data_IF_624305237472
#
_entry.id   IF_624305237472
#
_cell.length_a   1.000
_cell.length_b   1.000
_cell.length_c   1.000
_cell.angle_alpha   90.00
_cell.angle_beta   90.00
_cell.angle_gamma   90.00
#
_symmetry.space_group_name_H-M   'P 1'
#
loop_
_entity.id
_entity.type
_entity.pdbx_description
1 polymer ?
#
# COMPACT_ATOMS: atom_id res chain seq x y z
N UNK A 1 28.98 14.03 -0.60
CA UNK A 1 28.52 13.80 -1.49
C UNK A 1 27.51 12.15 -0.71
N UNK A 2 26.02 12.55 -1.29
CA UNK A 2 25.06 11.58 -1.41
C UNK A 2 25.15 10.42 -1.95
N UNK A 3 25.25 9.59 -1.07
CA UNK A 3 25.16 7.76 -1.23
C UNK A 3 23.50 7.59 -2.83
N UNK A 4 22.98 8.43 -3.11
CA UNK A 4 21.87 8.32 -4.23
C UNK A 4 21.93 9.61 -5.06
N UNK A 5 21.46 9.22 -6.22
CA UNK A 5 21.79 9.44 -7.67
C UNK A 5 20.77 10.91 -7.52
N UNK A 6 20.07 11.56 -6.36
CA UNK A 6 19.55 12.49 -6.26
C UNK A 6 19.25 12.79 -4.83
N UNK A 7 18.66 14.05 -4.28
CA UNK A 7 19.16 14.11 -3.04
C UNK A 7 17.39 14.15 -3.15
N UNK A 8 16.28 13.47 -2.32
CA UNK A 8 14.79 13.44 -2.42
C UNK A 8 14.28 14.45 -1.65
N UNK A 9 13.70 15.14 -1.94
CA UNK A 9 12.83 16.63 -1.51
C UNK A 9 11.36 15.91 -1.30
N UNK A 10 11.00 16.14 -0.14
CA UNK A 10 9.61 15.77 0.68
C UNK A 10 9.29 16.80 1.03
N UNK A 11 7.43 16.80 0.69
CA UNK A 11 6.87 17.96 0.63
C UNK A 11 5.32 18.09 1.61
N UNK A 12 4.87 18.85 2.24
CA UNK A 12 3.69 18.73 2.70
C UNK A 12 2.37 18.07 1.59
N UNK A 13 2.64 18.50 0.40
CA UNK A 13 1.96 18.13 -0.13
C UNK A 13 1.79 16.92 -0.60
N UNK A 14 3.01 15.88 -0.73
CA UNK A 14 2.92 14.82 -0.90
C UNK A 14 2.43 14.24 0.56
N UNK A 15 2.81 14.39 1.65
CA UNK A 15 2.14 14.26 2.74
C UNK A 15 0.88 13.86 3.04
N UNK A 16 0.26 14.87 2.45
CA UNK A 16 -1.42 15.18 2.63
C UNK A 16 -2.03 14.40 1.64
N UNK A 17 -1.76 14.21 0.19
CA UNK A 17 -2.25 13.25 -0.89
C UNK A 17 -2.00 11.68 -0.35
N UNK A 18 -0.75 11.31 0.45
CA UNK A 18 -0.61 10.09 1.32
C UNK A 18 -1.72 9.42 1.90
N UNK A 19 -1.66 10.38 3.16
CA UNK A 19 -2.70 10.50 3.99
C UNK A 19 -4.43 10.50 3.30
N UNK A 20 -4.74 11.26 2.88
CA UNK A 20 -6.30 10.97 1.61
C UNK A 20 -6.18 9.94 1.16
N UNK A 21 -4.87 9.40 0.52
CA UNK A 21 -5.06 7.99 -0.48
C UNK A 21 -5.14 7.08 0.50
N UNK A 22 -4.67 7.08 1.75
CA UNK A 22 -4.48 5.69 2.78
C UNK A 22 -5.89 5.84 3.24
N UNK A 23 -6.65 7.01 3.83
CA UNK A 23 -7.67 7.30 4.47
C UNK A 23 -8.86 6.43 3.66
N UNK A 24 -8.76 7.27 2.15
CA UNK A 24 -9.69 6.82 1.56
C UNK A 24 -10.06 5.16 1.18
N UNK A 25 -8.72 4.89 1.09
CA UNK A 25 -8.21 3.29 0.57
C UNK A 25 -8.67 2.27 1.89
N UNK A 26 -8.69 2.58 2.84
CA UNK A 26 -9.14 2.22 4.07
C UNK A 26 -10.27 2.11 4.65
N UNK A 27 -11.19 3.24 4.14
CA UNK A 27 -12.42 3.33 4.20
C UNK A 27 -13.28 2.64 3.08
N UNK A 28 -12.69 2.33 2.17
CA UNK A 28 -13.31 1.54 0.71
C UNK A 28 -13.51 0.41 1.36
N UNK A 29 -11.90 -0.46 1.39
CA UNK A 29 -11.92 -1.91 2.02
C UNK A 29 -12.88 -1.93 3.07
N UNK A 30 -12.91 -1.08 4.19
CA UNK A 30 -14.11 -1.05 4.98
C UNK A 30 -15.53 -1.20 4.39
N UNK A 31 -15.72 -0.04 3.76
CA UNK A 31 -17.13 -0.46 3.54
C UNK A 31 -17.78 -1.68 2.54
N UNK A 32 -16.58 -1.56 2.20
CA UNK A 32 -17.07 -3.03 0.91
C UNK A 32 -17.03 -4.62 1.64
N UNK A 33 -16.20 -4.69 2.15
CA UNK A 33 -15.98 -5.93 3.22
C UNK A 33 -16.76 -6.71 4.58
N UNK A 34 -17.73 -6.14 4.58
CA UNK A 34 -18.38 -6.40 5.77
C UNK A 34 -17.91 -8.10 6.27
N UNK A 35 -18.36 -8.99 5.47
CA UNK A 35 -17.89 -9.91 6.21
C UNK A 35 -16.26 -10.59 6.55
N UNK A 36 -15.69 -10.06 6.00
CA UNK A 36 -14.04 -10.01 6.26
C UNK A 36 -13.77 -9.67 7.86
N UNK A 37 -14.68 -8.27 7.84
CA UNK A 37 -14.92 -7.33 9.26
C UNK A 37 -15.27 -8.29 10.17
N UNK A 38 -16.51 -9.11 10.12
CA UNK A 38 -17.08 -9.70 11.26
C UNK A 38 -16.08 -11.38 11.98
N UNK A 39 -15.16 -11.57 10.77
CA UNK A 39 -14.40 -12.41 10.98
C UNK A 39 -12.71 -11.95 11.85
N UNK A 40 -12.42 -10.73 11.59
CA UNK A 40 -11.36 -10.44 11.92
C UNK A 40 -11.61 -9.65 13.51
N UNK A 41 -12.57 -8.62 13.23
CA UNK A 41 -13.28 -7.95 14.22
C UNK A 41 -12.64 -6.25 13.64
N UNK A 42 -13.25 -5.46 13.55
CA UNK A 42 -13.25 -4.01 12.80
C UNK A 42 -11.45 -3.42 13.08
N UNK A 43 -11.28 -3.26 14.06
CA UNK A 43 -9.60 -3.04 14.77
C UNK A 43 -8.32 -3.64 13.54
N UNK A 44 -8.82 -4.88 13.43
CA UNK A 44 -7.64 -5.66 13.23
C UNK A 44 -8.01 -5.48 11.31
N UNK A 45 -8.64 -5.47 11.06
CA UNK A 45 -9.30 -5.22 9.76
C UNK A 45 -9.02 -4.09 8.95
N UNK A 46 -8.92 -3.12 9.75
CA UNK A 46 -8.26 -1.56 9.34
C UNK A 46 -7.32 -1.64 9.43
N UNK A 47 -6.57 -2.52 10.61
CA UNK A 47 -4.51 -2.33 10.08
C UNK A 47 -4.17 -3.06 8.88
N UNK A 48 -4.87 -4.34 8.87
CA UNK A 48 -4.53 -4.93 7.89
C UNK A 48 -4.73 -4.43 6.29
N UNK A 49 -5.62 -3.64 6.46
CA UNK A 49 -6.15 -3.07 4.93
C UNK A 49 -5.04 -2.11 5.05
N UNK A 50 -4.68 -1.11 5.85
CA UNK A 50 -3.89 0.03 6.15
C UNK A 50 -2.60 -0.97 5.42
N UNK A 51 -2.10 -1.62 6.31
CA UNK A 51 -0.67 -2.11 5.96
C UNK A 51 -0.42 -2.71 4.56
N UNK A 52 -1.61 -3.44 4.09
CA UNK A 52 -1.45 -4.05 2.47
C UNK A 52 -1.12 -2.53 1.53
N UNK A 53 -2.25 -1.71 2.11
CA UNK A 53 -2.09 -0.45 1.09
C UNK A 53 -1.22 0.45 1.10
N UNK A 54 -0.54 0.59 2.09
CA UNK A 54 0.62 1.59 2.56
C UNK A 54 2.01 1.58 1.22
N UNK A 55 2.26 -0.02 1.09
CA UNK A 55 3.52 -0.10 0.22
C UNK A 55 2.96 0.60 -1.11
N UNK A 56 1.78 0.66 -2.02
CA UNK A 56 1.69 1.08 -3.08
C UNK A 56 1.12 2.48 -3.22
N UNK A 57 0.47 3.13 -1.93
CA UNK A 57 0.17 4.40 -1.73
C UNK A 57 1.37 4.84 -1.74
N UNK A 58 2.33 4.88 -0.35
CA UNK A 58 3.79 5.51 -0.28
C UNK A 58 4.77 5.57 -1.46
N UNK A 59 4.43 4.52 -2.46
CA UNK A 59 5.86 4.66 -2.94
C UNK A 59 5.26 5.23 -4.01
N UNK A 60 3.92 5.46 -4.56
CA UNK A 60 3.17 6.48 -5.71
C UNK A 60 3.50 8.07 -5.05
N UNK A 61 3.13 8.57 -3.78
CA UNK A 61 3.12 9.42 -3.40
C UNK A 61 3.60 9.92 -3.02
N UNK A 62 4.60 8.80 -1.59
CA UNK A 62 6.27 10.04 -1.13
C UNK A 62 7.49 9.47 -1.75
N UNK A 63 7.67 8.65 -2.45
CA UNK A 63 8.64 8.11 -3.04
C UNK A 63 9.33 8.48 -4.10
N UNK A 64 7.81 8.31 -5.31
CA UNK A 64 7.85 9.00 -6.59
C UNK A 64 8.15 10.29 -6.44
N UNK A 65 7.03 11.09 -5.61
CA UNK A 65 7.16 12.40 -5.45
C UNK A 65 8.75 13.16 -5.19
N UNK A 66 8.80 12.52 -4.24
CA UNK A 66 10.17 13.23 -3.65
C UNK A 66 11.42 13.07 -4.91
N UNK A 67 11.44 12.10 -5.36
CA UNK A 67 12.91 12.02 -5.94
C UNK A 67 12.21 12.88 -7.45
N UNK A 68 10.91 12.64 -8.39
CA UNK A 68 10.84 13.88 -9.28
C UNK A 68 11.05 15.34 -8.24
N UNK A 69 10.49 15.37 -7.46
CA UNK A 69 11.02 16.78 -6.88
C UNK A 69 12.82 16.92 -6.92
N UNK A 70 13.04 16.34 -6.23
CA UNK A 70 14.58 16.51 -6.31
C UNK A 70 15.56 16.21 -7.43
N UNK A 71 15.13 15.55 -8.54
CA UNK A 71 15.45 15.65 -10.46
C UNK A 71 15.36 16.57 -10.72
N UNK A 72 13.61 17.44 -10.69
CA UNK A 72 12.80 18.72 -11.17
C UNK A 72 14.38 20.10 -10.09
N UNK A 73 14.59 20.13 -9.46
CA UNK A 73 15.96 21.01 -8.61
C UNK A 73 16.96 20.88 -8.90
N UNK A 74 17.57 19.86 -9.91
CA UNK A 74 18.70 19.72 -10.21
C UNK A 74 18.63 19.91 -11.40
N UNK A 75 17.51 20.51 -12.13
CA UNK A 75 17.35 21.33 -13.86
C UNK A 75 17.01 20.02 -14.53
N UNK A 76 16.40 18.88 -14.39
CA UNK A 76 16.38 17.99 -15.09
C UNK A 76 14.75 17.89 -15.75
N UNK A 77 14.43 18.34 -16.82
CA UNK A 77 13.20 18.31 -17.60
C UNK A 77 11.99 17.34 -16.74
N UNK A 78 10.55 17.80 -16.74
CA UNK A 78 9.81 17.25 -15.86
C UNK A 78 9.78 15.77 -16.03
N UNK A 79 9.58 15.33 -17.87
CA UNK A 79 9.31 13.74 -18.49
C UNK A 79 10.61 12.86 -18.10
N UNK A 80 11.65 13.46 -17.68
CA UNK A 80 12.62 12.48 -17.17
C UNK A 80 12.90 12.49 -15.96
N UNK A 81 12.37 13.89 -15.02
CA UNK A 81 12.11 13.28 -13.77
C UNK A 81 10.98 12.22 -13.50
N UNK A 82 10.08 12.17 -14.10
CA UNK A 82 8.93 11.47 -13.67
C UNK A 82 9.55 9.90 -13.97
N UNK A 83 9.97 9.52 -15.66
CA UNK A 83 10.70 8.23 -16.08
C UNK A 83 11.92 7.72 -14.74
N UNK A 84 12.70 8.70 -14.23
CA UNK A 84 13.62 8.07 -13.26
C UNK A 84 13.50 8.35 -12.14
N UNK A 85 12.39 8.90 -11.71
CA UNK A 85 11.40 8.57 -10.44
C UNK A 85 10.47 6.68 -9.91
N UNK A 86 10.50 6.62 -11.53
CA UNK A 86 9.52 5.59 -11.50
C UNK A 86 9.79 4.56 -10.94
N UNK A 87 11.61 4.09 -10.66
CA UNK A 87 12.64 3.53 -10.81
C UNK A 87 12.51 2.96 -9.53
N UNK A 88 12.75 4.01 -8.56
CA UNK A 88 12.62 4.37 -6.91
C UNK A 88 11.33 3.70 -6.60
N UNK A 89 10.19 4.42 -7.07
CA UNK A 89 9.21 4.10 -7.02
C UNK A 89 8.70 2.51 -6.93
N UNK A 90 9.18 2.02 -8.09
CA UNK A 90 8.98 0.35 -8.38
C UNK A 90 10.03 -0.14 -7.34
N UNK A 91 11.46 -0.33 -7.33
CA UNK A 91 11.97 -0.98 -6.30
C UNK A 91 11.69 -0.73 -4.54
N UNK A 92 10.90 0.90 -4.45
CA UNK A 92 10.27 0.47 -3.02
C UNK A 92 9.14 -0.03 -2.89
N UNK A 93 8.35 -0.18 -3.64
CA UNK A 93 6.93 -1.33 -3.80
C UNK A 93 7.39 -2.40 -3.45
N UNK A 94 8.17 -3.03 -4.32
CA UNK A 94 8.57 -4.28 -4.32
C UNK A 94 9.46 -4.86 -3.66
N UNK A 95 9.93 -4.01 -2.47
CA UNK A 95 10.95 -4.61 -1.07
C UNK A 95 9.85 -4.01 0.11
N UNK A 96 8.95 -3.12 -0.06
CA UNK A 96 7.95 -2.87 0.77
C UNK A 96 7.22 -3.66 1.41
N UNK A 97 6.22 -4.32 -0.13
CA UNK A 97 5.63 -5.66 -0.19
C UNK A 97 6.18 -6.74 0.72
N UNK A 98 7.96 -7.17 0.01
CA UNK A 98 8.21 -8.37 0.70
C UNK A 98 8.39 -8.22 2.16
N UNK A 99 9.01 -7.15 2.37
CA UNK A 99 8.57 -6.85 3.77
C UNK A 99 7.37 -7.26 4.59
N UNK A 100 6.04 -6.66 4.12
CA UNK A 100 4.07 -6.89 4.88
C UNK A 100 4.37 -8.01 4.42
N UNK A 101 4.62 -9.34 3.46
CA UNK A 101 4.42 -10.88 3.19
C UNK A 101 5.33 -10.95 4.47
N UNK A 102 6.47 -10.70 4.83
CA UNK A 102 8.03 -11.95 5.49
C UNK A 102 7.83 -11.47 6.53
N UNK A 103 7.95 -10.20 7.14
CA UNK A 103 8.53 -9.65 8.39
C UNK A 103 7.27 -9.89 9.61
N UNK A 104 7.51 -10.26 10.82
CA UNK A 104 6.50 -9.96 12.11
C UNK A 104 6.24 -8.77 12.31
N UNK A 105 5.51 -8.17 12.45
CA UNK A 105 4.27 -8.64 13.14
C UNK A 105 3.09 -8.45 11.71
N UNK A 106 3.85 -8.27 10.18
CA UNK A 106 2.70 -7.71 9.11
C UNK A 106 2.50 -8.68 8.20
N UNK A 107 3.61 -9.88 8.76
CA UNK A 107 3.13 -11.16 7.76
C UNK A 107 1.84 -12.04 8.45
N UNK A 108 1.85 -11.71 9.99
CA UNK A 108 0.25 -12.31 10.55
C UNK A 108 -0.78 -11.48 9.77
N UNK A 109 -0.62 -10.00 10.07
CA UNK A 109 -1.81 -9.75 9.44
C UNK A 109 -2.18 -9.99 8.09
N UNK A 110 -1.22 -9.84 7.34
CA UNK A 110 -1.63 -9.78 5.93
C UNK A 110 -2.30 -11.53 5.81
N UNK A 111 -1.91 -12.31 6.63
CA UNK A 111 -2.52 -14.48 6.64
C UNK A 111 -3.72 -13.78 7.12
N UNK A 112 -4.02 -13.41 8.33
CA UNK A 112 -5.61 -13.00 9.25
C UNK A 112 -6.37 -12.75 8.00
N UNK A 113 -5.97 -11.98 7.45
CA UNK A 113 -6.71 -10.99 5.83
C UNK A 113 -7.13 -12.21 4.96
N UNK A 114 -6.09 -12.99 4.16
CA UNK A 114 -6.14 -13.48 3.31
C UNK A 114 -6.76 -15.00 3.88
N UNK A 115 -6.37 -15.61 5.32
CA UNK A 115 -7.68 -16.51 6.05
C UNK A 115 -9.04 -16.16 6.18
N UNK A 116 -9.46 -14.95 6.16
CA UNK A 116 -10.34 -14.18 6.23
C UNK A 116 -11.14 -14.19 4.96
N UNK A 117 -10.43 -14.04 3.67
CA UNK A 117 -10.90 -13.90 2.54
C UNK A 117 -11.45 -15.41 1.95
N UNK A 118 -10.35 -16.46 2.25
CA UNK A 118 -10.83 -17.67 1.99
C UNK A 118 -11.84 -18.65 3.21
N UNK A 119 -11.87 -18.14 3.93
CA UNK A 119 -13.25 -18.46 4.62
C UNK A 119 -14.63 -18.07 4.24
N UNK A 120 -14.77 -16.21 3.88
CA UNK A 120 -15.85 -15.87 3.24
C UNK A 120 -16.08 -16.26 1.56
N UNK A 121 -15.30 -16.96 1.09
CA UNK A 121 -14.84 -18.12 -0.19
C UNK A 121 -15.18 -19.42 -0.02
N UNK A 122 -14.75 -20.16 0.98
CA UNK A 122 -15.46 -21.39 1.31
C UNK A 122 -16.95 -21.23 1.66
N UNK A 123 -17.32 -20.42 2.44
CA UNK A 123 -18.71 -19.88 2.78
C UNK A 123 -19.77 -19.78 1.20
N UNK A 124 -18.99 -18.65 0.47
CA UNK A 124 -19.48 -19.24 -1.20
C UNK A 124 -19.69 -20.28 -2.09
N UNK A 125 -18.79 -21.06 -1.55
CA UNK A 125 -18.58 -22.30 -2.51
C UNK A 125 -19.56 -23.59 -1.61
N UNK A 126 -19.79 -23.51 -0.26
CA UNK A 126 -20.43 -24.37 0.33
C UNK A 126 -22.29 -24.36 -0.28
N UNK A 127 -22.83 -23.12 -0.17
CA UNK A 127 -23.95 -22.16 -0.47
C UNK A 127 -24.14 -22.71 -1.92
N UNK A 128 -22.85 -22.32 -2.50
CA UNK A 128 -23.44 -23.37 -4.49
C UNK A 128 -23.45 -24.41 -4.22
N UNK A 129 -22.78 -25.38 -3.69
CA UNK A 129 -22.56 -26.77 -3.41
C UNK A 129 -24.19 -27.61 -2.86
N UNK A 130 -24.88 -26.42 -2.35
CA UNK A 130 -26.03 -27.09 -1.48
C UNK A 130 -25.73 -28.07 -0.14
N UNK A 131 -24.21 -27.51 0.26
CA UNK A 131 -23.82 -27.72 1.40
C UNK A 131 -24.02 -26.52 2.57
N UNK A 132 -25.09 -26.93 3.33
CA UNK A 132 -25.19 -26.00 4.41
C UNK A 132 -24.48 -26.49 5.51
#
# INVERSE_FOLDING_TARGET
>A
MSAFAVDPIFTTLQAIAFAGFMLLAVLTQYAFSPRRRAVMGRAKFALASAMIATPGIAGVTLVRGAYRAGYMAEGRGFLEANLRSIVWMSGFIFLSQLAVRFLPPMSWLSRDLAQAGKAVWRARLNRWMGRS
#
